data_IF_458481152515
#
_entry.id   IF_458481152515
#
_cell.length_a   1.000
_cell.length_b   1.000
_cell.length_c   1.000
_cell.angle_alpha   90.00
_cell.angle_beta   90.00
_cell.angle_gamma   90.00
#
_symmetry.space_group_name_H-M   'P 1'
#
loop_
_entity.id
_entity.type
_entity.pdbx_description
1 polymer ?
#
# COMPACT_ATOMS: atom_id res chain seq x y z
N UNK A 1 14.20 61.25 -47.34
CA UNK A 1 14.48 60.48 -46.25
C UNK A 1 13.02 59.73 -45.41
N UNK A 2 13.01 58.10 -45.75
CA UNK A 2 11.97 57.83 -45.41
C UNK A 2 12.46 56.40 -44.22
N UNK A 3 12.03 56.44 -42.77
CA UNK A 3 12.53 55.73 -41.56
C UNK A 3 11.71 54.49 -41.43
N UNK A 4 12.07 53.33 -41.61
CA UNK A 4 11.12 52.04 -41.59
C UNK A 4 11.59 51.74 -40.08
N UNK A 5 10.62 51.64 -39.07
CA UNK A 5 10.34 50.87 -38.09
C UNK A 5 10.63 49.60 -38.37
N UNK A 6 11.66 48.81 -37.60
CA UNK A 6 11.15 47.44 -37.75
C UNK A 6 10.69 47.07 -36.39
N UNK A 7 9.77 46.51 -35.88
CA UNK A 7 8.81 45.91 -35.12
C UNK A 7 9.33 44.04 -34.18
N UNK A 8 10.50 44.21 -33.79
CA UNK A 8 10.52 42.99 -32.96
C UNK A 8 9.08 42.81 -32.09
N UNK A 9 9.23 41.37 -32.90
CA UNK A 9 7.93 40.84 -32.15
C UNK A 9 8.89 39.61 -30.93
N UNK A 10 8.77 40.27 -29.91
CA UNK A 10 9.75 38.91 -29.12
C UNK A 10 8.12 37.92 -28.82
N UNK A 11 8.19 36.52 -29.46
CA UNK A 11 7.76 36.00 -28.78
C UNK A 11 8.26 35.14 -27.27
N UNK A 12 7.54 35.35 -26.49
CA UNK A 12 7.66 34.24 -25.22
C UNK A 12 7.10 33.23 -24.83
N UNK A 13 7.55 32.48 -25.33
CA UNK A 13 7.11 30.75 -25.04
C UNK A 13 7.01 30.75 -23.57
N UNK A 14 5.38 30.38 -23.37
CA UNK A 14 5.00 30.30 -21.70
C UNK A 14 5.51 28.78 -21.97
N UNK A 15 6.49 28.23 -21.03
CA UNK A 15 6.85 26.87 -20.70
C UNK A 15 5.40 26.83 -19.73
N UNK A 16 4.65 25.82 -20.29
CA UNK A 16 3.34 25.33 -19.39
C UNK A 16 3.78 24.53 -18.17
N UNK A 17 4.03 24.60 -17.05
CA UNK A 17 4.51 24.02 -15.99
C UNK A 17 3.99 22.41 -15.63
N UNK A 18 5.40 22.02 -15.16
CA UNK A 18 5.47 20.20 -14.93
C UNK A 18 4.43 19.83 -13.52
N UNK A 19 3.32 20.64 -13.22
CA UNK A 19 2.22 21.09 -12.45
C UNK A 19 1.68 19.50 -12.76
N UNK A 20 1.13 19.72 -14.25
CA UNK A 20 0.03 18.49 -14.61
C UNK A 20 0.96 16.65 -14.37
N UNK A 21 1.95 16.60 -14.04
CA UNK A 21 2.94 15.52 -14.35
C UNK A 21 2.88 15.15 -12.64
N UNK A 22 3.07 16.56 -12.15
CA UNK A 22 3.22 16.06 -10.06
C UNK A 22 1.78 15.12 -9.87
N UNK A 23 0.40 16.17 -10.51
CA UNK A 23 -0.61 15.52 -9.60
C UNK A 23 -1.32 14.26 -10.06
N UNK A 24 -0.31 13.77 -11.12
CA UNK A 24 -0.68 12.16 -11.81
C UNK A 24 -0.34 11.71 -11.54
N UNK A 25 1.19 11.67 -10.54
CA UNK A 25 2.10 10.67 -9.50
C UNK A 25 1.51 10.45 -8.08
N UNK A 26 1.15 12.40 -7.64
CA UNK A 26 0.44 12.29 -6.30
C UNK A 26 -1.01 11.23 -6.43
N UNK A 27 -1.23 10.61 -7.33
CA UNK A 27 -3.02 10.05 -7.38
C UNK A 27 -2.30 8.44 -7.20
N UNK A 28 -1.43 8.06 -7.52
CA UNK A 28 -0.89 6.33 -7.93
C UNK A 28 0.20 6.24 -6.84
N UNK A 29 0.11 5.15 -6.19
CA UNK A 29 0.64 4.17 -5.19
C UNK A 29 1.21 2.81 -6.24
N UNK A 30 2.38 2.45 -6.00
CA UNK A 30 2.92 1.23 -5.79
C UNK A 30 3.39 0.55 -4.33
N UNK A 31 2.95 -0.73 -4.45
CA UNK A 31 3.59 -1.01 -3.12
C UNK A 31 4.32 -2.40 -3.11
N UNK A 32 5.51 -2.57 -2.71
CA UNK A 32 6.38 -3.79 -2.83
C UNK A 32 6.00 -4.07 -1.50
N UNK A 33 5.23 -5.65 -1.52
CA UNK A 33 5.14 -6.15 -0.22
C UNK A 33 5.72 -7.49 0.10
N UNK A 34 6.60 -7.51 0.93
CA UNK A 34 7.06 -8.96 1.31
C UNK A 34 6.43 -9.81 2.47
N UNK A 35 5.89 -10.90 2.60
CA UNK A 35 4.77 -11.69 3.38
C UNK A 35 5.67 -12.95 3.74
N UNK A 36 6.35 -12.71 5.14
CA UNK A 36 7.24 -13.89 5.53
C UNK A 36 6.58 -14.80 6.56
N UNK A 37 7.26 -16.37 6.48
CA UNK A 37 6.57 -17.38 7.24
C UNK A 37 7.79 -17.56 8.25
N UNK A 38 7.68 -16.80 9.51
CA UNK A 38 8.68 -16.77 10.43
C UNK A 38 8.79 -18.26 11.55
N UNK A 39 9.45 -18.83 12.14
CA UNK A 39 9.73 -19.56 13.33
C UNK A 39 9.17 -18.47 14.54
N UNK A 40 7.93 -18.70 15.34
CA UNK A 40 6.94 -17.97 16.08
C UNK A 40 8.46 -17.98 17.30
N UNK A 41 9.08 -18.63 17.50
CA UNK A 41 10.08 -18.86 18.71
C UNK A 41 11.37 -17.47 18.86
N UNK A 42 11.27 -17.18 17.00
CA UNK A 42 12.77 -16.42 16.76
C UNK A 42 11.42 -15.02 16.16
N UNK A 43 10.36 -15.12 16.38
CA UNK A 43 10.09 -13.56 15.65
C UNK A 43 10.23 -12.11 16.78
N UNK A 44 10.36 -11.91 17.15
CA UNK A 44 11.19 -11.26 18.35
C UNK A 44 12.59 -10.88 17.77
N UNK A 45 13.30 -11.87 17.36
CA UNK A 45 14.67 -11.30 17.35
C UNK A 45 14.68 -10.57 16.02
N UNK A 46 13.34 -11.36 15.07
CA UNK A 46 13.67 -10.76 13.53
C UNK A 46 13.16 -8.86 13.70
N UNK A 47 12.02 -8.63 14.89
CA UNK A 47 11.68 -7.48 14.77
C UNK A 47 12.89 -6.76 15.21
N UNK A 48 13.84 -6.67 16.24
CA UNK A 48 14.88 -6.59 16.73
C UNK A 48 15.87 -6.30 15.66
N UNK A 49 16.19 -7.28 14.47
CA UNK A 49 16.87 -7.06 13.34
C UNK A 49 16.38 -6.06 12.46
N UNK A 50 15.66 -6.39 12.20
CA UNK A 50 14.52 -5.00 11.53
C UNK A 50 14.81 -3.66 11.94
N UNK A 51 14.40 -3.47 13.12
CA UNK A 51 14.61 -2.41 14.40
C UNK A 51 16.05 -1.94 13.85
N UNK A 52 17.23 -2.04 14.24
CA UNK A 52 18.52 -2.14 14.72
C UNK A 52 18.99 -1.85 13.58
N UNK A 53 19.11 -2.80 12.60
CA UNK A 53 19.81 -3.29 11.63
C UNK A 53 19.60 -2.20 10.56
N UNK A 54 18.17 -3.02 10.16
CA UNK A 54 17.65 -2.24 8.44
C UNK A 54 16.75 -1.05 8.34
N UNK A 55 16.49 -0.72 9.57
CA UNK A 55 15.43 0.48 9.51
C UNK A 55 15.97 1.78 9.47
N UNK A 56 17.60 1.83 9.98
CA UNK A 56 18.23 3.25 9.30
C UNK A 56 18.36 3.17 7.56
N UNK A 57 18.59 2.45 6.54
CA UNK A 57 18.88 2.32 5.23
C UNK A 57 17.27 2.37 4.78
N UNK A 58 16.14 1.54 5.38
CA UNK A 58 14.77 2.41 5.05
C UNK A 58 14.61 3.68 4.86
N UNK A 59 14.72 4.46 5.95
CA UNK A 59 14.51 5.70 6.91
C UNK A 59 15.46 6.48 5.56
N UNK A 60 17.07 6.25 5.67
CA UNK A 60 17.65 6.73 4.56
C UNK A 60 17.26 7.08 2.93
N UNK A 61 16.28 5.73 2.79
CA UNK A 61 15.25 5.74 1.35
C UNK A 61 14.76 6.41 1.15
N UNK A 62 13.70 6.85 2.45
CA UNK A 62 12.21 7.88 2.66
C UNK A 62 13.02 9.41 2.49
N UNK A 63 14.05 9.52 3.26
CA UNK A 63 14.47 10.67 3.23
C UNK A 63 15.58 11.18 1.97
N UNK A 64 15.75 10.09 1.34
CA UNK A 64 16.08 10.51 -0.09
C UNK A 64 14.86 11.05 -1.28
N UNK A 65 13.71 10.33 -0.58
CA UNK A 65 12.77 10.62 -1.61
C UNK A 65 13.03 9.10 -2.73
N UNK A 66 13.59 8.58 -2.59
CA UNK A 66 13.48 7.12 -3.62
C UNK A 66 12.66 6.36 -2.92
N UNK A 67 11.64 6.13 -2.02
CA UNK A 67 10.44 5.89 -1.38
C UNK A 67 9.57 6.34 -0.47
N UNK A 68 8.58 6.68 -0.59
CA UNK A 68 7.38 7.26 -0.35
C UNK A 68 7.55 7.12 1.42
N UNK A 69 7.25 5.71 1.17
CA UNK A 69 6.87 4.95 3.25
C UNK A 69 7.72 3.50 2.97
N UNK A 70 7.74 3.03 4.42
CA UNK A 70 8.24 1.94 4.50
C UNK A 70 7.46 1.48 5.88
N UNK A 71 6.79 -0.14 6.15
CA UNK A 71 6.89 -0.45 7.64
C UNK A 71 6.78 -1.61 7.43
N UNK A 72 7.07 -2.07 8.71
CA UNK A 72 7.03 -4.03 9.19
C UNK A 72 6.06 -3.79 10.47
N UNK A 73 5.24 -5.26 9.95
CA UNK A 73 3.76 -5.43 10.37
C UNK A 73 3.74 -6.54 11.09
N UNK A 74 3.74 -6.73 12.61
CA UNK A 74 3.52 -8.03 13.18
C UNK A 74 2.09 -8.85 12.98
N UNK A 75 1.85 -10.18 13.13
CA UNK A 75 0.93 -11.48 12.66
C UNK A 75 0.09 -11.09 13.88
N UNK A 76 -1.27 -10.52 14.07
CA UNK A 76 -1.86 -10.45 15.23
C UNK A 76 -2.87 -12.14 15.07
N UNK A 77 -3.79 -11.86 14.08
CA UNK A 77 -4.64 -12.93 13.57
C UNK A 77 -4.44 -13.21 11.94
N UNK A 78 -4.50 -14.36 11.46
CA UNK A 78 -4.47 -14.83 10.29
C UNK A 78 -4.38 -16.13 9.81
N UNK A 79 -3.85 -15.98 8.46
CA UNK A 79 -3.10 -17.57 7.67
C UNK A 79 -1.92 -17.54 8.40
N UNK A 80 -0.69 -17.92 7.11
CA UNK A 80 0.63 -18.97 7.38
C UNK A 80 1.08 -17.16 7.76
N UNK A 81 1.56 -16.12 7.08
CA UNK A 81 2.22 -15.25 7.23
C UNK A 81 2.28 -14.55 8.21
N UNK A 82 3.63 -14.40 9.01
CA UNK A 82 3.55 -14.07 10.59
C UNK A 82 4.50 -12.78 10.66
N UNK A 83 5.00 -11.95 9.62
CA UNK A 83 5.56 -10.99 9.60
C UNK A 83 5.34 -10.04 7.75
N UNK A 84 5.21 -8.61 7.42
CA UNK A 84 4.78 -8.00 6.50
C UNK A 84 5.83 -6.92 6.28
N UNK A 85 6.58 -6.49 5.43
CA UNK A 85 7.86 -5.56 4.86
C UNK A 85 7.02 -5.21 4.29
N UNK A 86 6.62 -3.92 3.93
CA UNK A 86 5.75 -2.93 3.17
C UNK A 86 6.72 -1.64 2.51
N UNK A 87 7.03 -1.76 1.18
CA UNK A 87 7.94 -0.32 0.68
C UNK A 87 6.48 0.34 -0.38
N UNK A 88 7.05 1.72 -0.40
CA UNK A 88 5.43 2.40 -1.65
C UNK A 88 6.48 3.61 -2.08
N UNK A 89 5.95 3.42 -3.56
CA UNK A 89 6.58 4.44 -4.30
C UNK A 89 5.24 4.79 -5.11
N UNK A 90 5.68 6.44 -5.61
CA UNK A 90 4.66 6.90 -6.73
C UNK A 90 4.92 6.36 -8.18
N UNK A 91 6.03 5.55 -8.17
CA UNK A 91 6.24 5.20 -9.83
C UNK A 91 6.63 3.44 -9.42
N UNK A 92 6.68 2.54 -10.36
CA UNK A 92 7.21 1.62 -10.63
C UNK A 92 8.83 1.36 -10.75
N UNK A 93 9.52 2.32 -11.45
CA UNK A 93 10.73 2.34 -11.36
C UNK A 93 11.70 2.72 -10.59
N UNK A 94 10.91 4.09 -9.74
CA UNK A 94 11.42 3.86 -7.70
C UNK A 94 11.37 3.14 -7.37
N UNK A 95 9.98 2.38 -7.02
CA UNK A 95 10.32 1.63 -6.72
C UNK A 95 10.72 0.33 -6.46
N UNK A 96 11.35 -0.08 -7.89
CA UNK A 96 12.44 -1.05 -8.53
C UNK A 96 13.82 -0.97 -7.70
N UNK A 97 14.10 0.01 -8.03
CA UNK A 97 15.33 0.36 -7.84
C UNK A 97 15.68 0.54 -6.49
N UNK A 98 14.89 1.73 -5.72
CA UNK A 98 14.66 1.48 -4.25
C UNK A 98 14.81 0.11 -3.69
N UNK A 99 14.02 -0.84 -3.90
CA UNK A 99 14.38 -1.88 -3.36
C UNK A 99 15.65 -3.27 -3.67
N UNK A 100 15.57 -2.99 -5.08
CA UNK A 100 17.28 -3.45 -5.56
C UNK A 100 18.26 -2.59 -4.31
N UNK A 101 18.30 -1.72 -4.57
CA UNK A 101 19.32 -1.20 -3.70
C UNK A 101 19.33 -1.38 -2.35
N UNK A 102 18.10 -1.12 -1.75
CA UNK A 102 18.24 -1.52 -0.39
C UNK A 102 18.74 -3.08 0.31
N UNK A 103 18.29 -4.04 -1.15
CA UNK A 103 18.52 -5.58 -0.80
C UNK A 103 20.51 -5.66 -0.67
N UNK A 104 21.13 -4.76 -1.87
CA UNK A 104 22.21 -4.52 -1.95
C UNK A 104 23.10 -3.94 -1.06
N UNK A 105 22.42 -2.69 -0.05
CA UNK A 105 22.81 -2.07 1.38
C UNK A 105 22.88 -3.00 2.46
N UNK A 106 21.73 -3.46 2.53
CA UNK A 106 21.91 -5.06 3.14
C UNK A 106 22.93 -5.96 3.20
N UNK A 107 23.01 -6.26 2.39
CA UNK A 107 23.67 -7.80 2.07
C UNK A 107 25.16 -7.14 2.53
N UNK A 108 25.74 -5.72 1.66
CA UNK A 108 26.80 -5.53 2.19
C UNK A 108 27.36 -4.65 3.77
N UNK A 109 26.45 -4.42 4.13
CA UNK A 109 26.84 -3.29 5.25
C UNK A 109 26.18 -4.05 6.55
N UNK A 110 25.33 -5.45 6.60
CA UNK A 110 24.26 -5.45 7.65
C UNK A 110 24.47 -7.74 7.42
N UNK A 111 25.27 -7.86 6.42
CA UNK A 111 25.11 -9.98 6.47
C UNK A 111 25.33 -10.40 7.16
N UNK A 112 25.69 -10.23 8.45
CA UNK A 112 25.09 -10.98 9.82
C UNK A 112 23.70 -11.02 10.41
N UNK A 113 23.23 -9.71 9.99
CA UNK A 113 22.07 -9.50 10.46
C UNK A 113 21.10 -10.12 9.40
N UNK A 114 21.34 -9.98 8.13
CA UNK A 114 20.55 -10.39 6.84
C UNK A 114 20.62 -12.20 7.11
N UNK A 115 21.40 -12.92 7.47
CA UNK A 115 21.74 -14.59 7.82
C UNK A 115 20.86 -14.58 8.84
N UNK A 116 20.90 -13.96 10.51
CA UNK A 116 19.94 -14.42 11.26
C UNK A 116 18.47 -14.20 11.20
N UNK A 117 18.27 -13.21 9.82
CA UNK A 117 17.31 -12.90 9.45
C UNK A 117 16.15 -14.31 9.17
N UNK A 118 17.00 -14.56 7.95
CA UNK A 118 16.79 -15.87 6.70
C UNK A 118 16.71 -17.10 8.16
N UNK A 119 17.54 -16.87 9.25
CA UNK A 119 17.28 -18.27 10.09
C UNK A 119 16.13 -18.17 10.84
N UNK A 120 15.05 -16.79 10.93
CA UNK A 120 14.41 -16.53 11.73
C UNK A 120 12.94 -16.82 11.00
N UNK A 121 12.87 -16.51 9.11
CA UNK A 121 11.71 -15.76 8.26
C UNK A 121 12.48 -16.73 7.40
N UNK A 122 12.63 -17.97 7.41
CA UNK A 122 13.20 -18.59 6.36
C UNK A 122 12.44 -18.78 5.05
N UNK A 123 11.20 -18.56 4.72
CA UNK A 123 10.19 -18.21 3.39
C UNK A 123 9.31 -16.93 3.20
N UNK A 124 9.45 -16.27 2.06
CA UNK A 124 8.33 -15.36 1.64
C UNK A 124 7.42 -15.50 0.36
N UNK A 125 6.88 -14.79 0.57
CA UNK A 125 6.54 -14.50 -1.14
C UNK A 125 5.96 -12.95 -1.12
N UNK A 126 6.26 -12.22 -2.50
CA UNK A 126 6.34 -11.06 -3.08
C UNK A 126 5.30 -10.90 -3.67
N UNK A 127 4.98 -9.35 -3.89
CA UNK A 127 3.51 -8.93 -4.49
C UNK A 127 4.43 -7.74 -4.76
N UNK A 128 3.83 -6.99 -5.82
CA UNK A 128 3.69 -5.52 -6.16
C UNK A 128 2.17 -5.49 -6.67
N UNK A 129 1.65 -4.50 -6.13
CA UNK A 129 0.62 -4.10 -5.77
C UNK A 129 0.58 -2.88 -6.44
N UNK A 130 -1.32 -2.13 -7.01
CA UNK A 130 -0.95 -0.55 -7.66
C UNK A 130 -2.20 -0.15 -6.91
N UNK A 131 -2.24 0.92 -6.66
CA UNK A 131 -3.48 1.69 -5.82
C UNK A 131 -3.38 3.02 -6.55
N UNK A 132 -4.54 3.46 -6.52
CA UNK A 132 -4.80 4.75 -6.93
C UNK A 132 -6.44 5.10 -6.91
N UNK A 133 -6.54 6.78 -6.73
CA UNK A 133 -7.84 7.57 -6.74
C UNK A 133 -9.15 7.05 -7.58
N UNK A 134 -10.04 6.74 -7.20
CA UNK A 134 -10.63 6.66 -6.04
C UNK A 134 -10.71 5.19 -4.87
N UNK A 135 -9.54 4.80 -5.14
CA UNK A 135 -9.79 3.12 -5.07
C UNK A 135 -8.78 3.40 -3.70
N UNK A 136 -8.57 4.47 -2.85
CA UNK A 136 -7.80 4.97 -1.77
C UNK A 136 -8.56 6.18 -0.98
N UNK A 137 -8.49 6.30 0.11
CA UNK A 137 -8.21 7.48 0.80
C UNK A 137 -6.94 8.36 1.18
N UNK A 138 -6.89 9.77 1.31
CA UNK A 138 -6.08 10.48 1.36
C UNK A 138 -4.94 10.45 0.23
N UNK A 139 -3.62 10.72 0.50
CA UNK A 139 -2.28 10.45 -0.10
C UNK A 139 -1.42 9.76 0.61
N UNK A 140 -0.71 9.37 -0.09
CA UNK A 140 0.34 8.46 0.25
C UNK A 140 1.30 9.05 1.56
N UNK A 141 1.22 8.34 2.17
CA UNK A 141 2.09 9.21 3.59
C UNK A 141 1.70 9.73 4.73
N UNK A 142 0.21 10.25 3.85
CA UNK A 142 -0.83 10.80 5.00
C UNK A 142 -0.92 10.17 6.80
N UNK A 143 -1.59 10.65 7.59
CA UNK A 143 -1.64 9.84 8.65
C UNK A 143 -2.12 8.16 8.52
N UNK A 144 -1.23 7.30 9.29
CA UNK A 144 -1.55 6.08 9.17
C UNK A 144 -1.91 5.37 10.33
N UNK A 145 -2.74 4.66 10.81
CA UNK A 145 -2.88 3.62 11.77
C UNK A 145 -2.12 2.99 12.86
N UNK A 146 -1.82 2.81 13.95
CA UNK A 146 -0.98 1.92 14.40
C UNK A 146 -1.53 0.00 14.57
N UNK A 147 -2.63 -0.15 13.64
CA UNK A 147 -2.83 -1.85 13.14
C UNK A 147 -3.66 -1.74 11.68
N UNK A 148 -3.36 -3.07 10.99
CA UNK A 148 -3.75 -2.67 9.97
C UNK A 148 -5.00 -4.16 9.53
N UNK A 149 -5.61 -4.14 8.70
CA UNK A 149 -6.88 -5.45 8.60
C UNK A 149 -6.47 -5.00 6.83
N UNK A 150 -6.40 -6.34 6.80
CA UNK A 150 -5.79 -6.71 4.92
C UNK A 150 -6.33 -8.27 4.61
N UNK A 151 -7.46 -8.17 3.85
CA UNK A 151 -8.19 -8.92 2.98
C UNK A 151 -7.67 -9.21 1.57
N UNK A 152 -7.11 -10.42 1.54
CA UNK A 152 -6.28 -10.69 0.25
C UNK A 152 -7.64 -11.72 -0.67
N UNK A 153 -8.08 -10.98 -1.83
CA UNK A 153 -8.83 -11.41 -2.52
C UNK A 153 -8.61 -12.50 -3.69
N UNK A 154 -8.94 -14.01 -4.34
CA UNK A 154 -9.09 -14.14 -5.68
C UNK A 154 -9.87 -14.03 -6.14
N UNK A 155 -10.29 -13.42 -7.80
CA UNK A 155 -11.22 -13.07 -8.48
C UNK A 155 -10.79 -13.70 -9.79
N UNK A 156 -11.68 -13.57 -10.23
CA UNK A 156 -12.27 -13.82 -11.66
C UNK A 156 -10.92 -13.13 -12.36
N UNK A 157 -10.13 -12.70 -13.04
CA UNK A 157 -8.78 -12.23 -13.84
C UNK A 157 -9.69 -11.58 -15.07
N UNK A 158 -10.95 -11.93 -15.90
CA UNK A 158 -11.80 -11.88 -17.33
C UNK A 158 -12.71 -10.65 -16.62
N UNK A 159 -12.81 -9.80 -14.99
CA UNK A 159 -13.67 -9.77 -14.42
C UNK A 159 -12.93 -8.51 -13.47
N UNK A 160 -11.83 -8.47 -13.27
CA UNK A 160 -11.13 -8.09 -12.36
C UNK A 160 -11.60 -6.19 -12.52
N UNK A 161 -11.38 -5.84 -13.43
CA UNK A 161 -12.10 -3.81 -13.70
C UNK A 161 -13.31 -3.72 -13.36
N UNK A 162 -14.32 -5.50 -13.88
CA UNK A 162 -15.80 -4.66 -12.85
C UNK A 162 -15.67 -5.22 -11.46
N UNK A 163 -15.03 -5.54 -10.84
CA UNK A 163 -14.79 -5.92 -9.48
C UNK A 163 -14.40 -3.96 -8.74
N UNK A 164 -13.01 -3.65 -9.67
CA UNK A 164 -12.89 -2.32 -9.60
C UNK A 164 -13.39 -0.84 -9.68
N UNK A 165 -14.47 -1.37 -10.27
CA UNK A 165 -15.54 -0.77 -10.72
C UNK A 165 -16.75 -0.44 -9.80
N UNK A 166 -17.39 -1.40 -9.63
CA UNK A 166 -18.57 -1.82 -8.26
C UNK A 166 -17.63 -1.16 -6.64
N UNK A 167 -15.92 -1.36 -6.31
CA UNK A 167 -15.42 -1.01 -5.74
C UNK A 167 -15.20 0.54 -5.86
N UNK A 168 -15.13 0.95 -6.31
CA UNK A 168 -14.71 2.76 -6.71
C UNK A 168 -16.92 3.34 -6.99
N UNK A 169 -17.25 2.72 -7.31
CA UNK A 169 -18.95 3.50 -7.26
C UNK A 169 -19.71 3.24 -6.02
N UNK A 170 -19.75 1.81 -5.48
CA UNK A 170 -20.10 1.64 -4.50
C UNK A 170 -20.26 1.56 -2.97
N UNK A 171 -18.93 0.66 -2.85
CA UNK A 171 -17.54 0.88 -1.48
C UNK A 171 -17.37 1.71 -1.46
N UNK A 172 -16.07 2.33 -2.42
CA UNK A 172 -15.80 3.71 -1.56
C UNK A 172 -16.28 4.44 -1.21
N UNK A 173 -17.54 5.70 -0.99
CA UNK A 173 -18.57 6.12 -0.58
C UNK A 173 -18.49 5.48 1.12
N UNK A 174 -18.53 4.44 1.06
CA UNK A 174 -18.99 3.42 2.29
C UNK A 174 -17.69 3.80 3.18
N UNK A 175 -16.68 3.21 2.81
CA UNK A 175 -15.51 3.76 3.81
C UNK A 175 -14.95 4.75 3.41
N UNK A 176 -14.87 6.15 2.86
CA UNK A 176 -14.75 7.20 3.25
C UNK A 176 -15.86 7.58 4.57
N UNK A 177 -16.94 7.01 4.75
CA UNK A 177 -17.66 7.63 5.27
C UNK A 177 -17.43 7.36 6.49
N UNK A 178 -16.59 6.57 7.19
CA UNK A 178 -15.56 5.45 7.91
C UNK A 178 -14.48 6.05 8.37
N UNK A 179 -13.95 7.51 7.56
CA UNK A 179 -12.62 7.88 7.84
C UNK A 179 -13.39 9.39 8.90
N UNK A 180 -12.70 8.19 10.22
CA UNK A 180 -13.45 9.44 11.39
C UNK A 180 -12.60 9.13 12.68
N UNK A 181 -11.99 10.11 13.55
CA UNK A 181 -11.06 9.74 14.27
C UNK A 181 -11.24 8.40 15.57
N UNK A 182 -12.01 7.79 15.68
CA UNK A 182 -12.58 6.33 16.35
C UNK A 182 -12.72 5.06 15.43
N UNK A 183 -12.22 5.80 14.01
CA UNK A 183 -12.86 4.76 12.75
C UNK A 183 -11.73 3.94 11.87
N UNK A 184 -11.92 4.40 10.41
CA UNK A 184 -10.79 4.19 9.73
C UNK A 184 -10.08 5.42 9.61
N UNK A 185 -8.55 5.16 10.04
CA UNK A 185 -7.55 6.07 9.62
C UNK A 185 -7.11 6.01 7.91
N UNK A 186 -7.30 5.10 7.62
CA UNK A 186 -6.95 4.68 6.19
C UNK A 186 -7.46 3.60 5.44
N UNK A 187 -7.67 3.63 3.82
CA UNK A 187 -8.30 2.45 3.31
C UNK A 187 -7.62 2.79 1.85
N UNK A 188 -7.24 1.59 1.54
CA UNK A 188 -6.97 1.01 -0.08
C UNK A 188 -7.65 -0.21 -0.61
N UNK A 189 -7.73 -0.18 -1.74
CA UNK A 189 -8.02 -1.42 -2.84
C UNK A 189 -7.08 -1.16 -3.92
N UNK A 190 -6.47 -2.19 -3.64
CA UNK A 190 -4.93 -2.31 -4.36
C UNK A 190 -5.17 -3.54 -5.53
N UNK A 191 -4.63 -3.48 -6.76
CA UNK A 191 -4.66 -3.79 -7.65
C UNK A 191 -3.32 -5.26 -8.00
N UNK A 192 -3.41 -5.95 -8.47
CA UNK A 192 -2.71 -7.02 -8.85
C UNK A 192 -1.48 -6.81 -9.82
N UNK A 193 -0.25 -6.17 -9.72
CA UNK A 193 0.89 -6.12 -10.76
C UNK A 193 1.79 -7.40 -10.81
N UNK A 194 2.25 -7.55 -9.84
CA UNK A 194 3.34 -8.73 -10.02
C UNK A 194 3.06 -10.06 -8.61
N UNK A 195 3.12 -11.06 -8.61
CA UNK A 195 3.17 -12.06 -7.44
C UNK A 195 2.58 -13.43 -7.44
N UNK A 196 1.76 -13.62 -6.51
CA UNK A 196 1.31 -15.26 -6.37
C UNK A 196 -0.17 -14.95 -7.01
N UNK A 197 -1.28 -15.57 -6.14
CA UNK A 197 -2.19 -16.21 -6.21
C UNK A 197 -3.62 -15.13 -5.73
N UNK A 198 -3.18 -14.11 -5.06
CA UNK A 198 -4.18 -13.27 -4.44
C UNK A 198 -3.89 -11.83 -5.61
N UNK A 199 -5.31 -10.98 -6.27
CA UNK A 199 -5.64 -10.44 -7.32
C UNK A 199 -5.78 -9.35 -7.03
N UNK A 200 -6.75 -8.86 -5.69
CA UNK A 200 -6.53 -7.72 -5.37
C UNK A 200 -6.48 -7.89 -3.44
N UNK A 201 -6.75 -6.46 -2.94
CA UNK A 201 -6.02 -6.18 -1.88
C UNK A 201 -6.97 -5.04 -1.22
N UNK A 202 -8.25 -5.26 0.00
CA UNK A 202 -8.10 -4.37 0.43
C UNK A 202 -7.76 -4.29 2.05
N UNK A 203 -7.13 -2.89 2.03
CA UNK A 203 -6.23 -2.73 3.02
C UNK A 203 -6.79 -1.35 3.97
N UNK A 204 -7.35 -1.77 5.43
CA UNK A 204 -7.61 -1.09 6.17
C UNK A 204 -6.60 -0.59 7.15
N UNK A 205 -6.75 0.53 7.71
CA UNK A 205 -5.68 1.08 8.87
C UNK A 205 -7.05 1.63 10.00
N UNK A 206 -6.50 1.38 11.50
CA UNK A 206 -7.16 1.91 13.16
C UNK A 206 -6.12 2.41 13.83
N UNK A 207 -6.70 2.93 14.58
CA UNK A 207 -6.20 2.85 16.10
C UNK A 207 -5.52 2.11 16.59
N UNK A 208 -6.46 0.90 16.70
CA UNK A 208 -6.37 -0.45 17.55
C UNK A 208 -7.16 -0.75 17.41
N UNK A 209 -7.15 -2.49 17.29
CA UNK A 209 -7.54 -3.69 16.62
C UNK A 209 -9.72 -3.74 17.23
N UNK A 210 -9.96 -2.90 18.26
CA UNK A 210 -11.20 -2.96 18.69
C UNK A 210 -12.03 -1.96 17.95
N UNK A 211 -11.38 -0.77 17.45
CA UNK A 211 -12.04 0.06 16.88
C UNK A 211 -12.18 -0.40 15.33
N UNK A 212 -10.79 -0.76 15.08
CA UNK A 212 -10.84 -1.13 13.65
C UNK A 212 -12.22 -2.57 13.66
N UNK A 213 -12.18 -3.46 14.29
CA UNK A 213 -13.11 -4.48 13.98
C UNK A 213 -14.51 -3.81 13.95
N UNK A 214 -15.15 -3.27 15.19
CA UNK A 214 -16.10 -2.52 14.99
C UNK A 214 -16.61 -1.62 13.86
N UNK A 215 -15.43 -0.81 13.39
CA UNK A 215 -15.80 -0.02 12.32
C UNK A 215 -16.16 -1.29 10.74
N UNK A 216 -14.87 -2.10 10.75
CA UNK A 216 -15.38 -2.57 9.83
C UNK A 216 -16.66 -3.72 9.74
N UNK A 217 -17.08 -4.25 10.73
CA UNK A 217 -18.45 -4.78 10.96
C UNK A 217 -19.72 -3.31 10.74
N UNK A 218 -19.40 -2.40 10.85
CA UNK A 218 -20.30 -1.29 10.38
C UNK A 218 -20.38 -1.00 9.15
N UNK A 219 -18.94 -1.34 8.07
CA UNK A 219 -19.00 -1.38 6.71
C UNK A 219 -20.02 -2.41 6.52
N UNK A 220 -19.68 -3.64 6.85
CA UNK A 220 -20.36 -4.77 6.11
C UNK A 220 -21.47 -4.76 6.51
N UNK A 221 -22.10 -4.26 7.47
CA UNK A 221 -23.22 -3.92 7.78
C UNK A 221 -23.84 -2.59 6.45
N UNK A 222 -23.48 -1.63 5.98
CA UNK A 222 -23.65 -0.56 5.19
C UNK A 222 -23.73 -1.53 3.41
N UNK A 223 -22.59 -2.40 3.36
CA UNK A 223 -22.37 -3.00 2.40
C UNK A 223 -23.43 -4.04 2.16
N UNK A 224 -24.34 -4.44 3.19
CA UNK A 224 -25.15 -5.16 3.13
C UNK A 224 -26.64 -5.14 3.39
N UNK A 225 -26.56 -3.44 3.21
CA UNK A 225 -27.92 -3.07 2.91
C UNK A 225 -28.86 -3.50 1.71
N UNK A 226 -30.12 -3.47 1.94
CA UNK A 226 -30.49 -4.09 0.51
C UNK A 226 -30.65 -3.20 -0.88
N UNK A 227 -30.02 -1.79 -1.03
CA UNK A 227 -30.06 -1.02 -1.79
C UNK A 227 -28.37 -1.55 -2.86
N UNK A 228 -27.79 -2.43 -2.03
CA UNK A 228 -26.41 -2.91 -2.22
C UNK A 228 -26.27 -3.88 -2.53
N UNK A 229 -27.47 -4.68 -2.50
CA UNK A 229 -27.71 -6.15 -2.87
C UNK A 229 -26.92 -6.63 -4.51
N UNK A 230 -27.25 -6.11 -5.53
CA UNK A 230 -26.78 -6.09 -6.88
C UNK A 230 -25.18 -6.31 -6.55
N UNK A 231 -25.02 -4.72 -6.52
CA UNK A 231 -23.41 -4.51 -6.19
C UNK A 231 -22.39 -5.69 -5.24
N UNK A 232 -22.86 -5.51 -4.04
CA UNK A 232 -22.25 -7.01 -3.55
C UNK A 232 -22.46 -8.58 -3.77
N UNK A 233 -23.66 -8.99 -4.80
CA UNK A 233 -23.52 -10.17 -4.92
C UNK A 233 -22.91 -10.67 -6.70
N UNK A 234 -22.86 -9.01 -7.49
CA UNK A 234 -21.52 -9.22 -8.56
C UNK A 234 -20.48 -9.04 -8.22
N UNK A 235 -20.17 -8.51 -6.93
CA UNK A 235 -18.54 -8.21 -6.68
C UNK A 235 -18.49 -10.16 -6.17
N UNK A 236 -19.18 -10.55 -4.91
CA UNK A 236 -18.84 -11.85 -4.40
C UNK A 236 -18.58 -13.00 -5.60
N UNK A 237 -19.38 -12.50 -6.83
CA UNK A 237 -19.36 -13.97 -7.73
C UNK A 237 -17.90 -13.24 -8.50
N UNK A 238 -17.10 -12.24 -8.65
CA UNK A 238 -16.41 -11.80 -9.21
C UNK A 238 -14.91 -12.36 -7.82
N UNK A 239 -14.81 -11.64 -6.92
CA UNK A 239 -13.95 -11.80 -5.76
C UNK A 239 -14.42 -12.73 -4.73
N UNK A 240 -15.21 -14.10 -4.73
CA UNK A 240 -15.26 -14.53 -3.49
C UNK A 240 -14.49 -15.21 -2.21
N UNK A 241 -13.83 -15.77 -2.78
CA UNK A 241 -12.51 -16.42 -2.70
C UNK A 241 -11.52 -14.93 -1.53
N UNK A 242 -11.46 -15.08 -0.41
CA UNK A 242 -10.44 -14.70 0.35
C UNK A 242 -9.95 -15.01 1.59
N UNK A 243 -8.92 -13.95 1.65
CA UNK A 243 -8.27 -14.61 3.06
C UNK A 243 -7.91 -13.53 3.92
N UNK A 244 -8.08 -13.49 5.71
CA UNK A 244 -8.12 -12.07 6.13
C UNK A 244 -6.73 -11.84 6.97
N UNK A 245 -5.97 -10.99 7.04
CA UNK A 245 -5.59 -10.68 8.08
C UNK A 245 -5.35 -9.28 9.06
N UNK A 246 -5.27 -9.55 10.30
CA UNK A 246 -5.41 -8.55 11.22
C UNK A 246 -3.33 -8.37 11.92
N UNK A 247 -3.07 -7.02 11.52
CA UNK A 247 -1.80 -6.33 11.92
C UNK A 247 -1.21 -6.27 12.95
N UNK A 248 -0.13 -5.55 14.01
CA UNK A 248 0.05 -4.61 14.41
C UNK A 248 1.13 -3.86 13.69
N UNK A 249 1.42 -2.69 14.05
CA UNK A 249 1.99 -1.64 12.59
C UNK A 249 3.57 -1.52 13.73
N UNK A 250 4.65 -2.36 13.61
CA UNK A 250 5.55 -2.68 14.74
C UNK A 250 6.32 -0.96 14.55
N UNK A 251 7.08 -0.83 12.91
CA UNK A 251 7.59 0.12 12.60
C UNK A 251 7.26 0.79 11.39
N UNK A 252 7.05 1.49 10.82
CA UNK A 252 7.37 2.85 10.32
C UNK A 252 7.81 4.07 9.89
N UNK A 253 7.71 4.26 8.36
CA UNK A 253 8.39 5.58 8.86
C UNK A 253 8.14 6.89 9.63
N UNK A 254 9.33 7.78 10.15
CA UNK A 254 8.60 8.50 11.13
C UNK A 254 7.63 9.79 10.12
#
# INVERSE_FOLDING_TARGET
>A
MRLSVVFFVLITTLMAPAANAQLADDERAYVYASYFECDPTGEARADEIIARNFKPHYDAAVEQGNLRTWSWMSHYVGGKWRRAHILTATNMDDLLDASGALGEIIEENTPEAGRAFTEVCSAHVDYIWESSKPLRSGRLGDARGEVGFSTYYRCDMSREERADEIVAENFAPIYNKYIVPDGLVSWSWLKHNVGGEWRRLLALTGSNHKALIRTRQAIIADISERRMDRARREFLEICGEHEDYLWDIELETP
#
